data_IF_697801435583
#
_entry.id   IF_697801435583
#
_cell.length_a   1.000
_cell.length_b   1.000
_cell.length_c   1.000
_cell.angle_alpha   90.00
_cell.angle_beta   90.00
_cell.angle_gamma   90.00
#
_symmetry.space_group_name_H-M   'P 1'
#
loop_
_entity.id
_entity.type
_entity.pdbx_description
1 polymer ?
#
# COMPACT_ATOMS: atom_id res chain seq x y z
N UNK A 1 0.20 2.23 -17.18
CA UNK A 1 0.20 1.44 -16.30
C UNK A 1 -0.96 0.59 -16.31
N UNK A 2 -2.08 -0.26 -15.77
CA UNK A 2 -3.32 -0.54 -15.45
C UNK A 2 -3.11 -0.87 -14.70
N UNK A 3 -4.34 -0.66 -13.70
CA UNK A 3 -4.58 -0.65 -12.09
C UNK A 3 -4.54 -2.24 -11.82
N UNK A 4 -4.62 -3.16 -12.56
CA UNK A 4 -4.64 -4.49 -12.52
C UNK A 4 -2.98 -5.35 -12.94
N UNK A 5 -2.45 -4.54 -13.41
CA UNK A 5 -0.98 -4.40 -13.37
C UNK A 5 -0.10 -3.97 -11.97
N UNK A 6 -0.55 -3.24 -11.62
CA UNK A 6 -0.41 -2.83 -9.85
C UNK A 6 -0.92 -3.54 -9.10
N UNK A 7 -2.13 -3.89 -9.11
CA UNK A 7 -2.29 -4.96 -8.07
C UNK A 7 -2.08 -6.46 -8.29
N UNK A 8 -0.82 -6.71 -9.48
CA UNK A 8 -0.73 -7.86 -9.35
C UNK A 8 1.21 -8.23 -8.80
N UNK A 9 1.16 -7.01 -8.10
CA UNK A 9 2.55 -7.00 -7.90
C UNK A 9 2.69 -7.35 -6.11
N UNK A 10 0.78 -7.19 -5.73
CA UNK A 10 1.02 -7.35 -3.97
C UNK A 10 0.54 -8.63 -4.19
N UNK A 11 0.36 -8.98 -2.54
CA UNK A 11 0.30 -10.90 -2.28
C UNK A 11 -1.12 -9.90 -1.06
N UNK A 12 -2.30 -11.15 -1.65
CA UNK A 12 -3.47 -10.40 -1.31
C UNK A 12 -3.94 -11.77 0.09
N UNK A 13 -4.53 -11.81 0.96
CA UNK A 13 -5.26 -12.05 1.56
C UNK A 13 -6.34 -11.83 2.42
N UNK A 14 -7.37 -12.25 3.34
CA UNK A 14 -8.62 -12.03 4.12
C UNK A 14 -7.96 -10.97 5.12
N UNK A 15 -8.52 -9.75 5.15
CA UNK A 15 -8.27 -8.84 6.71
C UNK A 15 -9.47 -8.09 6.59
N UNK A 16 -8.72 -6.91 7.24
CA UNK A 16 -9.36 -5.69 7.37
C UNK A 16 -8.42 -4.49 7.17
N UNK A 17 -9.04 -3.55 5.98
CA UNK A 17 -8.58 -2.36 5.65
C UNK A 17 -8.40 -1.27 6.27
N UNK A 18 -6.98 -0.47 6.75
CA UNK A 18 -6.90 0.58 7.81
C UNK A 18 -7.35 1.47 7.27
N UNK A 19 -7.61 1.86 6.41
CA UNK A 19 -8.43 3.00 5.79
C UNK A 19 -10.46 2.71 5.87
N UNK A 20 -10.54 1.19 5.78
CA UNK A 20 -12.18 1.23 5.89
C UNK A 20 -12.53 0.40 6.50
N UNK A 21 -12.22 0.09 8.02
CA UNK A 21 -12.47 -0.76 9.01
C UNK A 21 -14.04 -1.16 9.52
N UNK A 22 -14.47 -0.57 8.99
CA UNK A 22 -16.02 -0.20 9.01
C UNK A 22 -16.63 -1.34 7.95
N UNK A 23 -15.84 -1.35 6.65
CA UNK A 23 -16.44 -2.23 5.64
C UNK A 23 -16.38 -3.89 6.03
N UNK A 24 -15.70 -4.37 7.20
CA UNK A 24 -15.28 -5.44 7.78
C UNK A 24 -14.22 -6.07 6.95
N UNK A 25 -14.17 -7.86 6.57
CA UNK A 25 -13.51 -8.69 6.47
C UNK A 25 -13.18 -8.18 4.83
N UNK A 26 -12.35 -8.14 4.22
CA UNK A 26 -12.17 -8.05 2.33
C UNK A 26 -10.58 -8.47 2.52
N UNK A 27 -10.33 -8.49 0.75
CA UNK A 27 -9.18 -8.47 0.47
C UNK A 27 -7.96 -7.57 0.76
N UNK A 28 -6.91 -7.68 1.53
CA UNK A 28 -5.79 -7.00 1.96
C UNK A 28 -4.19 -7.34 1.52
N UNK A 29 -3.42 -6.40 1.50
CA UNK A 29 -2.46 -6.78 1.18
C UNK A 29 -1.31 -5.90 2.50
N UNK A 30 -0.58 -6.70 3.26
CA UNK A 30 0.77 -5.39 3.85
C UNK A 30 0.94 -4.54 2.84
N UNK A 31 0.70 -3.33 3.10
CA UNK A 31 1.39 -2.09 2.60
C UNK A 31 2.60 -1.37 3.30
N UNK A 32 2.94 -2.16 4.83
CA UNK A 32 3.75 -1.42 5.75
C UNK A 32 4.02 -2.56 6.81
N UNK A 33 5.34 -3.00 7.38
CA UNK A 33 4.62 -3.26 8.89
C UNK A 33 5.86 -2.36 9.95
N UNK A 34 4.51 -2.09 10.63
CA UNK A 34 5.02 -1.07 12.23
C UNK A 34 5.88 -1.88 12.68
N UNK A 35 7.32 -1.12 13.31
CA UNK A 35 8.81 -1.77 14.49
C UNK A 35 7.85 -1.24 15.43
N UNK A 36 7.24 -1.11 16.13
CA UNK A 36 6.85 -0.20 17.90
C UNK A 36 8.37 -0.73 18.35
N UNK A 37 8.37 0.30 19.56
CA UNK A 37 9.81 0.47 20.08
C UNK A 37 9.84 -0.91 21.11
N UNK A 38 8.25 -1.14 21.78
CA UNK A 38 7.82 -1.86 22.18
C UNK A 38 6.90 -2.75 22.04
N UNK A 39 7.05 -4.30 22.00
CA UNK A 39 6.06 -5.08 21.00
C UNK A 39 6.77 -6.14 19.52
N UNK A 40 5.27 -6.83 19.35
CA UNK A 40 5.91 -7.50 17.86
C UNK A 40 5.61 -6.10 17.09
N UNK A 41 6.16 -6.72 15.57
CA UNK A 41 5.89 -5.56 14.56
C UNK A 41 4.04 -6.22 14.38
N UNK A 42 3.88 -5.11 13.77
CA UNK A 42 1.99 -5.44 13.60
C UNK A 42 2.13 -4.93 11.68
N UNK A 43 1.23 -5.82 11.15
CA UNK A 43 1.29 -5.29 9.16
C UNK A 43 0.18 -4.31 9.83
N UNK A 44 0.19 -3.58 8.68
CA UNK A 44 -0.83 -2.51 8.27
C UNK A 44 -1.48 -3.00 6.67
N UNK A 45 -2.43 -3.26 6.47
CA UNK A 45 -2.91 -3.99 5.47
C UNK A 45 -4.21 -3.15 5.03
N UNK A 46 -4.08 -2.91 3.49
CA UNK A 46 -5.37 -2.06 2.41
C UNK A 46 -5.54 -3.05 1.58
N UNK A 47 -6.93 -2.24 1.37
CA UNK A 47 -7.32 -2.75 0.31
C UNK A 47 -6.98 -3.10 -1.24
N UNK A 48 -7.18 -3.31 -2.53
CA UNK A 48 -7.37 -2.91 -3.45
C UNK A 48 -7.48 -1.01 -3.65
N UNK A 49 -8.62 -0.76 -3.49
CA UNK A 49 -8.60 0.72 -4.01
C UNK A 49 -7.53 1.66 -3.38
N UNK A 50 -7.27 1.23 -2.05
CA UNK A 50 -6.75 2.11 -0.81
C UNK A 50 -5.19 1.83 -1.72
N UNK A 51 -4.41 0.81 -2.05
CA UNK A 51 -3.32 0.17 -3.11
C UNK A 51 -2.80 1.02 -4.09
N UNK A 52 -4.33 1.37 -4.96
CA UNK A 52 -4.09 2.24 -6.15
C UNK A 52 -4.46 3.24 -5.67
N UNK A 53 -5.06 4.20 -4.97
CA UNK A 53 -4.79 5.67 -4.43
C UNK A 53 -3.66 5.89 -3.90
N UNK A 54 -2.85 4.84 -3.05
CA UNK A 54 -1.44 5.22 -2.58
C UNK A 54 -0.56 5.37 -3.73
N UNK A 55 -0.64 3.95 -4.68
CA UNK A 55 0.75 3.85 -5.74
C UNK A 55 0.19 5.78 -6.96
N UNK A 56 -1.29 5.76 -6.71
CA UNK A 56 -1.27 7.12 -7.76
C UNK A 56 -0.26 8.34 -6.71
N UNK A 57 -1.11 8.45 -5.96
CA UNK A 57 -0.33 9.46 -4.29
C UNK A 57 1.59 9.54 -4.55
N UNK A 58 2.23 8.57 -4.99
CA UNK A 58 3.67 8.19 -4.59
C UNK A 58 3.86 8.18 -6.14
N UNK A 59 2.81 7.94 -7.58
CA UNK A 59 3.42 8.53 -8.91
C UNK A 59 3.05 10.14 -8.99
N UNK A 60 2.47 10.94 -8.05
CA UNK A 60 2.32 12.02 -8.29
C UNK A 60 3.75 13.04 -7.44
N UNK A 61 4.13 12.40 -6.68
CA UNK A 61 5.52 12.64 -5.78
C UNK A 61 6.82 12.33 -6.21
N UNK A 62 6.72 11.38 -6.95
CA UNK A 62 7.90 10.98 -8.10
C UNK A 62 7.79 12.02 -8.89
N UNK A 63 6.86 12.39 -9.91
CA UNK A 63 7.16 13.79 -10.88
C UNK A 63 7.14 14.65 -10.32
N UNK A 64 6.70 15.59 -9.10
CA UNK A 64 6.99 16.72 -9.06
C UNK A 64 8.17 16.84 -8.12
N UNK A 65 8.74 15.49 -7.64
CA UNK A 65 10.55 15.66 -7.62
C UNK A 65 11.67 14.87 -8.33
N UNK A 66 10.87 15.02 -9.59
CA UNK A 66 11.81 14.19 -10.54
C UNK A 66 12.57 13.22 -10.38
N UNK A 67 11.78 12.18 -9.69
CA UNK A 67 12.23 10.81 -9.44
C UNK A 67 11.72 10.05 -10.39
N UNK A 68 12.05 8.67 -10.82
CA UNK A 68 11.30 7.88 -11.53
C UNK A 68 10.32 7.21 -10.81
N UNK A 69 9.43 6.96 -10.95
CA UNK A 69 8.26 6.18 -10.47
C UNK A 69 8.59 4.64 -10.53
N UNK A 70 8.53 4.00 -9.54
CA UNK A 70 8.40 2.81 -9.11
C UNK A 70 7.48 1.95 -8.56
N UNK A 71 6.45 1.22 -9.37
CA UNK A 71 5.32 0.19 -8.59
C UNK A 71 5.53 -0.73 -7.50
N UNK A 72 4.60 -1.12 -6.86
CA UNK A 72 4.87 -2.03 -5.85
C UNK A 72 5.11 -1.58 -4.58
N UNK A 73 5.08 -0.33 -4.00
CA UNK A 73 5.77 0.18 -3.09
C UNK A 73 4.76 1.18 -2.16
N UNK A 74 3.31 0.83 -2.22
CA UNK A 74 2.33 1.22 -1.09
C UNK A 74 2.83 1.35 0.01
N UNK A 75 2.69 1.97 0.57
CA UNK A 75 3.43 2.19 2.26
C UNK A 75 4.51 2.19 2.35
N UNK A 76 5.43 2.43 1.17
CA UNK A 76 6.85 2.25 1.43
C UNK A 76 7.69 3.57 1.60
N UNK A 77 8.65 3.78 2.04
CA UNK A 77 9.58 5.09 2.09
C UNK A 77 9.36 6.29 0.68
N UNK A 78 9.69 7.05 0.24
CA UNK A 78 10.00 8.10 -0.51
C UNK A 78 11.69 8.62 -0.29
N UNK A 79 12.95 8.51 -1.22
CA UNK A 79 12.46 7.76 -2.69
C UNK A 79 12.40 5.94 -2.39
N UNK A 80 11.14 5.32 -3.46
CA UNK A 80 11.21 3.87 -3.62
C UNK A 80 12.89 3.00 -3.53
#
# INVERSE_FOLDING_TARGET
>A
MEPQQILALYSWEQGSCFRHPVEGSMETTVVVELHPRSGPAEDVRACRRCVLSMEDERRHLAKELGYDYEPGHAGGPFPP
#
